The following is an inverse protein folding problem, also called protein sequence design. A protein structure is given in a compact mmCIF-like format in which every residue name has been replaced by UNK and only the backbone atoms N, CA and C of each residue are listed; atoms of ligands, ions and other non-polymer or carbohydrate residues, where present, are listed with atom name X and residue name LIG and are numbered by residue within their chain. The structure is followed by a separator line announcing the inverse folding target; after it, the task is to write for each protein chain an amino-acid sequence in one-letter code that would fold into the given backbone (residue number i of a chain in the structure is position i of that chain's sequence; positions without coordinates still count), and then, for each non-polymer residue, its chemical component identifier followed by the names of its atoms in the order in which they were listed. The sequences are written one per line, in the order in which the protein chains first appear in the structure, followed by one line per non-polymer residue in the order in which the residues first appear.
data_IF_557176569805
#
_entry.id   IF_557176569805
#
_cell.length_a   1.000
_cell.length_b   1.000
_cell.length_c   1.000
_cell.angle_alpha   90.00
_cell.angle_beta   90.00
_cell.angle_gamma   90.00
#
_symmetry.space_group_name_H-M   'P 1'
#
loop_
_entity.id
_entity.type
_entity.pdbx_description
1 polymer ?
#
# COMPACT_ATOMS: atom_id res chain seq x y z
N UNK A 1 -22.30 -38.79 -37.49
CA UNK A 1 -20.57 -38.71 -37.71
C UNK A 1 -20.10 -36.74 -37.51
N UNK A 2 -19.68 -36.74 -37.08
CA UNK A 2 -18.58 -35.09 -36.81
C UNK A 2 -17.76 -35.05 -35.57
N UNK A 3 -16.83 -35.51 -35.37
CA UNK A 3 -15.98 -35.66 -34.02
C UNK A 3 -15.36 -34.04 -33.91
N UNK A 4 -15.82 -33.60 -33.24
CA UNK A 4 -14.80 -32.27 -32.65
C UNK A 4 -14.03 -32.42 -31.57
N UNK A 5 -13.14 -32.38 -32.18
CA UNK A 5 -11.74 -32.64 -31.27
C UNK A 5 -11.72 -31.82 -30.00
N UNK A 6 -11.35 -32.82 -29.01
CA UNK A 6 -11.44 -32.00 -27.80
C UNK A 6 -10.50 -30.87 -27.45
N UNK A 7 -8.97 -30.87 -28.41
CA UNK A 7 -7.95 -30.00 -28.40
C UNK A 7 -8.30 -28.44 -28.44
N UNK A 8 -9.32 -28.14 -29.34
CA UNK A 8 -10.18 -26.45 -29.76
C UNK A 8 -10.48 -26.07 -28.36
N UNK A 9 -11.37 -26.64 -27.34
CA UNK A 9 -11.51 -26.16 -25.92
C UNK A 9 -10.72 -25.32 -25.36
N UNK A 10 -8.97 -26.08 -25.57
CA UNK A 10 -7.94 -25.13 -24.24
C UNK A 10 -7.67 -23.74 -24.87
N UNK A 11 -7.94 -23.61 -26.02
CA UNK A 11 -7.35 -22.13 -26.77
C UNK A 11 -8.91 -21.39 -26.19
N UNK A 12 -9.79 -21.02 -26.17
CA UNK A 12 -11.11 -20.45 -25.53
C UNK A 12 -11.12 -20.22 -24.36
N UNK A 13 -10.42 -20.87 -23.36
CA UNK A 13 -10.21 -20.60 -21.83
C UNK A 13 -9.57 -19.73 -22.03
N UNK A 14 -8.33 -19.58 -22.58
CA UNK A 14 -7.17 -19.02 -22.52
C UNK A 14 -7.45 -16.96 -22.79
N UNK A 15 -8.40 -16.76 -23.39
CA UNK A 15 -8.87 -15.55 -23.64
C UNK A 15 -10.14 -14.93 -22.77
N UNK A 16 -10.45 -15.02 -21.63
CA UNK A 16 -11.21 -15.15 -21.03
C UNK A 16 -11.13 -14.48 -19.48
N UNK A 17 -9.63 -14.30 -19.48
CA UNK A 17 -8.84 -13.44 -18.20
C UNK A 17 -8.04 -12.37 -18.49
N UNK A 18 -7.84 -11.60 -20.15
CA UNK A 18 -7.61 -10.68 -20.30
C UNK A 18 -8.96 -9.54 -20.60
N UNK A 19 -9.02 -9.02 -18.89
CA UNK A 19 -9.28 -7.44 -19.06
C UNK A 19 -10.35 -7.32 -18.68
N UNK A 20 -10.72 -6.97 -17.30
CA UNK A 20 -11.43 -5.76 -16.58
C UNK A 20 -10.58 -4.55 -16.90
N UNK A 21 -10.82 -4.05 -17.79
CA UNK A 21 -10.99 -2.93 -18.04
C UNK A 21 -11.60 -2.07 -18.35
N UNK A 22 -12.13 -0.91 -17.56
CA UNK A 22 -13.38 -0.08 -17.75
C UNK A 22 -12.66 0.89 -18.67
N UNK A 23 -14.04 1.00 -19.87
CA UNK A 23 -14.12 1.04 -20.93
C UNK A 23 -14.75 2.16 -21.13
N UNK A 24 -14.89 3.37 -20.48
CA UNK A 24 -15.53 4.53 -20.25
C UNK A 24 -14.74 5.78 -21.00
N UNK A 25 -14.27 5.49 -21.02
CA UNK A 25 -12.77 6.64 -21.80
C UNK A 25 -12.06 7.73 -21.10
N UNK A 26 -12.98 7.85 -19.92
CA UNK A 26 -12.02 8.71 -18.94
C UNK A 26 -10.40 8.48 -18.18
N UNK A 27 -9.70 8.70 -18.90
CA UNK A 27 -8.51 8.54 -18.14
C UNK A 27 -8.38 9.37 -16.72
N UNK A 28 -9.35 8.29 -15.62
CA UNK A 28 -8.65 8.99 -14.33
C UNK A 28 -7.27 8.88 -14.06
N UNK A 29 -6.79 9.82 -12.86
CA UNK A 29 -5.53 10.25 -12.93
C UNK A 29 -5.70 8.65 -12.05
N UNK A 30 -4.00 8.54 -11.95
CA UNK A 30 -3.43 7.40 -11.27
C UNK A 30 -4.02 7.58 -9.79
N UNK A 31 -4.09 6.13 -9.56
CA UNK A 31 -4.85 6.53 -7.61
C UNK A 31 -3.78 7.17 -6.84
N UNK A 32 -2.12 6.88 -7.06
CA UNK A 32 -1.04 7.03 -5.93
C UNK A 32 -0.78 8.51 -6.35
N UNK A 33 -1.92 9.02 -7.40
CA UNK A 33 -1.64 10.55 -7.63
C UNK A 33 -2.79 11.63 -6.73
N UNK A 34 -3.89 10.52 -6.08
CA UNK A 34 -4.72 11.19 -5.93
C UNK A 34 -4.61 11.38 -4.34
N UNK A 35 -4.04 10.01 -3.81
CA UNK A 35 -3.49 9.88 -2.36
C UNK A 35 -2.14 8.83 -2.18
N UNK A 36 -1.36 9.99 -2.40
CA UNK A 36 0.43 9.37 -2.17
C UNK A 36 0.35 8.60 -1.21
N UNK A 37 1.08 7.61 -1.70
CA UNK A 37 1.12 6.78 -0.07
C UNK A 37 2.71 6.54 -0.04
N UNK A 38 3.13 6.88 1.51
CA UNK A 38 4.66 6.79 1.69
C UNK A 38 4.87 5.25 1.88
N UNK A 39 6.33 5.27 0.49
CA UNK A 39 6.53 3.64 0.71
C UNK A 39 8.02 3.79 1.31
N UNK A 40 8.72 2.79 2.06
CA UNK A 40 9.59 2.74 2.57
C UNK A 40 10.49 4.03 3.47
N UNK A 41 9.09 4.31 4.77
CA UNK A 41 9.52 5.39 5.29
C UNK A 41 11.07 5.66 6.11
N UNK A 42 11.52 6.60 5.70
CA UNK A 42 12.73 7.50 6.54
C UNK A 42 12.56 6.89 8.31
N UNK A 43 12.95 6.14 8.86
CA UNK A 43 13.06 5.79 10.13
C UNK A 43 14.30 6.63 10.89
N UNK A 44 13.79 7.22 12.14
CA UNK A 44 15.10 7.55 13.39
C UNK A 44 15.24 7.20 14.26
N UNK A 45 15.76 6.81 14.99
CA UNK A 45 15.80 6.81 16.58
C UNK A 45 15.38 7.93 17.52
N UNK A 46 14.43 7.95 18.30
CA UNK A 46 13.77 8.81 19.51
C UNK A 46 14.83 9.72 19.72
N UNK A 47 16.11 9.51 20.26
CA UNK A 47 17.02 9.79 20.83
C UNK A 47 17.92 11.13 19.53
N UNK A 48 18.01 10.27 18.51
CA UNK A 48 18.02 11.25 17.38
C UNK A 48 17.14 12.61 16.62
N UNK A 49 16.04 12.49 17.11
CA UNK A 49 15.03 13.03 16.76
C UNK A 49 15.32 14.29 17.31
N UNK A 50 14.98 15.70 17.12
CA UNK A 50 15.24 17.04 17.55
C UNK A 50 14.53 18.12 16.94
N UNK A 51 13.94 18.32 17.39
CA UNK A 51 12.75 19.52 17.20
C UNK A 51 11.59 19.27 16.24
N UNK A 52 11.62 18.13 15.52
CA UNK A 52 10.46 17.57 14.84
C UNK A 52 9.37 16.80 15.12
N UNK A 53 9.26 16.48 16.33
CA UNK A 53 7.78 16.24 17.20
C UNK A 53 8.33 17.01 18.53
N UNK A 54 7.37 16.45 18.96
CA UNK A 54 6.75 17.01 20.36
C UNK A 54 7.04 16.13 21.49
N UNK A 55 7.34 16.19 22.48
CA UNK A 55 7.18 14.90 24.06
C UNK A 55 5.67 14.41 24.12
N UNK A 56 4.82 15.33 23.88
CA UNK A 56 3.41 14.81 23.87
C UNK A 56 2.66 14.34 22.74
N UNK A 57 3.77 14.20 21.52
CA UNK A 57 2.91 13.89 20.37
C UNK A 57 2.22 12.40 20.39
N UNK A 58 1.23 12.33 19.76
CA UNK A 58 0.24 11.14 19.58
C UNK A 58 0.43 10.05 18.79
N UNK A 59 1.02 9.21 18.66
CA UNK A 59 1.59 8.28 17.88
C UNK A 59 0.49 7.16 17.97
N UNK A 60 0.66 6.50 17.10
CA UNK A 60 0.32 4.91 16.81
C UNK A 60 1.69 4.14 17.00
N UNK A 61 1.84 3.26 17.88
CA UNK A 61 2.74 2.43 18.45
C UNK A 61 2.53 1.03 17.96
N UNK A 62 3.77 0.64 17.31
CA UNK A 62 3.68 -0.96 17.33
C UNK A 62 4.76 -1.91 17.71
N UNK A 63 4.42 -2.94 18.19
CA UNK A 63 5.91 -4.04 18.71
C UNK A 63 6.00 -5.43 17.54
N UNK A 64 6.87 -5.75 16.98
CA UNK A 64 7.00 -6.41 16.17
C UNK A 64 8.00 -7.14 16.45
N UNK A 65 8.14 -8.47 17.11
CA UNK A 65 9.39 -9.50 17.45
C UNK A 65 10.46 -8.80 18.13
N UNK A 66 9.85 -7.81 19.04
CA UNK A 66 10.95 -7.01 20.00
C UNK A 66 11.36 -5.74 19.37
N UNK A 67 11.22 -5.03 18.34
CA UNK A 67 11.34 -4.10 17.82
C UNK A 67 10.19 -3.05 17.48
N UNK A 68 9.90 -1.79 18.30
CA UNK A 68 9.36 -0.90 18.18
C UNK A 68 8.97 -0.14 17.35
N UNK A 69 8.09 0.77 16.92
CA UNK A 69 8.21 1.44 15.62
C UNK A 69 6.79 2.51 16.24
N UNK A 70 6.80 3.87 15.89
CA UNK A 70 5.66 4.84 16.17
C UNK A 70 5.42 5.96 14.95
N UNK A 71 4.32 6.15 14.89
CA UNK A 71 3.85 6.80 13.72
C UNK A 71 3.20 7.56 14.00
N UNK A 72 3.68 9.26 14.50
CA UNK A 72 2.57 10.40 14.47
C UNK A 72 1.67 10.91 13.75
N UNK A 73 0.75 10.71 14.71
CA UNK A 73 -0.74 11.24 13.57
C UNK A 73 -0.81 12.17 12.80
N UNK A 74 -0.24 13.58 13.26
CA UNK A 74 0.44 14.88 12.22
C UNK A 74 0.70 14.11 11.18
N UNK A 75 1.50 13.35 10.58
CA UNK A 75 2.21 12.80 9.92
C UNK A 75 1.27 12.09 8.60
N UNK A 76 -0.02 11.75 9.22
CA UNK A 76 -1.05 10.65 8.84
C UNK A 76 -1.99 11.34 8.20
N UNK A 77 -2.60 12.72 9.64
CA UNK A 77 -3.33 13.45 8.98
C UNK A 77 -2.85 14.97 7.95
N UNK A 78 -2.11 15.10 7.58
CA UNK A 78 -1.55 16.34 6.80
C UNK A 78 -0.79 15.61 5.50
N UNK A 79 -1.23 16.77 4.79
CA UNK A 79 -2.49 17.19 3.39
C UNK A 79 -3.20 16.18 2.95
N UNK A 80 -2.37 14.81 2.35
CA UNK A 80 -2.67 14.10 1.58
C UNK A 80 -2.31 12.72 1.92
N UNK A 81 -1.64 12.18 2.92
CA UNK A 81 -1.30 11.32 3.17
C UNK A 81 -2.05 10.18 4.28
N UNK A 82 -2.49 9.28 4.28
CA UNK A 82 -3.25 8.28 5.37
C UNK A 82 -2.73 7.18 5.05
N UNK A 83 -1.54 6.34 4.36
CA UNK A 83 -0.95 5.27 4.11
C UNK A 83 0.50 5.43 4.00
N UNK A 84 1.06 4.52 5.17
CA UNK A 84 2.59 4.56 5.17
C UNK A 84 2.40 2.79 5.18
N UNK A 85 3.38 2.59 3.57
CA UNK A 85 4.04 1.38 4.21
C UNK A 85 5.34 0.94 3.95
N UNK A 86 5.22 0.33 5.26
CA UNK A 86 6.56 -0.05 6.16
C UNK A 86 7.39 -1.52 6.35
N UNK A 87 8.28 -1.70 6.67
CA UNK A 87 8.31 -3.46 7.03
C UNK A 87 8.56 -3.26 8.33
N UNK A 88 8.75 -4.28 9.35
CA UNK A 88 9.66 -4.12 10.83
C UNK A 88 9.87 -5.48 11.34
N UNK A 89 10.75 -6.07 11.09
CA UNK A 89 10.99 -7.43 11.70
C UNK A 89 10.51 -8.45 10.29
N UNK A 90 10.37 -7.81 8.92
CA UNK A 90 10.36 -8.67 8.00
C UNK A 90 9.08 -8.72 7.52
N UNK A 91 8.30 -7.94 8.66
CA UNK A 91 6.38 -8.14 8.43
C UNK A 91 6.54 -6.62 8.12
N UNK A 92 5.25 -6.84 6.57
CA UNK A 92 4.70 -5.67 5.85
C UNK A 92 3.41 -5.23 6.93
N UNK A 93 4.03 -3.30 6.87
CA UNK A 93 2.94 -3.40 7.79
C UNK A 93 2.43 -2.19 7.08
N UNK A 94 0.76 -1.98 7.29
CA UNK A 94 0.49 -0.24 6.59
C UNK A 94 -0.46 0.35 8.04
N UNK A 95 0.78 1.39 8.02
CA UNK A 95 0.28 2.16 9.33
C UNK A 95 -1.32 3.15 8.87
N UNK A 96 -2.25 3.00 9.14
CA UNK A 96 -3.56 4.03 9.17
C UNK A 96 -3.76 4.57 9.86
N UNK A 97 -4.85 5.85 9.48
CA UNK A 97 -5.46 6.32 10.61
C UNK A 97 -7.01 7.06 9.86
#
# INVERSE_FOLDING_TARGET
MCTLSFWKLLALFVVLITGCGDSDGVNWPDENSLYPVIENPITTEVVDVSNSIFDDELVLGVVIDGKARAYPINMLTGPTREIINDELSDVAIAATW
#
